data_IF_458881690047
#
_entry.id   IF_458881690047
#
_cell.length_a   1.000
_cell.length_b   1.000
_cell.length_c   1.000
_cell.angle_alpha   90.00
_cell.angle_beta   90.00
_cell.angle_gamma   90.00
#
_symmetry.space_group_name_H-M   'P 1'
#
loop_
_entity.id
_entity.type
_entity.pdbx_description
1 polymer ?
#
# COMPACT_ATOMS: atom_id res chain seq x y z
N UNK A 1 -26.92 25.60 -58.56
CA UNK A 1 -25.70 26.20 -59.15
C UNK A 1 -25.31 24.34 -59.15
N UNK A 2 -24.55 24.67 -60.40
CA UNK A 2 -23.65 22.88 -60.63
C UNK A 2 -21.99 23.36 -60.60
N UNK A 3 -21.32 22.09 -60.40
CA UNK A 3 -19.82 22.08 -60.74
C UNK A 3 -19.01 22.51 -59.74
N UNK A 4 -18.02 22.06 -60.53
CA UNK A 4 -17.13 20.67 -60.81
C UNK A 4 -16.18 19.81 -59.68
N UNK A 5 -16.33 18.83 -59.32
CA UNK A 5 -15.44 17.89 -59.86
C UNK A 5 -13.72 18.33 -59.79
N UNK A 6 -12.98 17.49 -58.97
CA UNK A 6 -11.95 17.08 -59.69
C UNK A 6 -10.89 16.40 -58.05
N UNK A 7 -10.26 15.43 -58.65
CA UNK A 7 -9.14 14.19 -58.21
C UNK A 7 -8.88 13.02 -57.54
N UNK A 8 -8.87 12.49 -58.04
CA UNK A 8 -8.10 11.07 -57.74
C UNK A 8 -6.73 11.43 -57.38
N UNK A 9 -5.81 10.96 -55.73
CA UNK A 9 -4.48 10.39 -55.79
C UNK A 9 -4.58 8.89 -55.14
N UNK A 10 -4.35 7.96 -56.26
CA UNK A 10 -4.23 6.60 -55.65
C UNK A 10 -2.39 6.85 -54.97
N UNK A 11 -2.24 6.32 -53.99
CA UNK A 11 -0.76 5.54 -53.51
C UNK A 11 -0.88 4.18 -53.23
N UNK A 12 -0.30 4.02 -54.18
CA UNK A 12 -0.20 2.32 -54.22
C UNK A 12 1.67 2.16 -53.37
N UNK A 13 1.32 1.88 -52.24
CA UNK A 13 3.00 1.76 -51.49
C UNK A 13 2.61 0.21 -50.75
N UNK A 14 3.37 -0.63 -51.67
CA UNK A 14 3.95 -2.04 -51.59
C UNK A 14 5.14 -2.03 -50.89
N UNK A 15 4.95 -2.27 -49.37
CA UNK A 15 6.21 -2.54 -48.39
C UNK A 15 6.69 -4.28 -48.06
N UNK A 16 7.26 -4.51 -49.23
CA UNK A 16 8.29 -5.86 -48.56
C UNK A 16 7.67 -6.79 -47.39
N UNK A 17 7.30 -8.11 -47.44
CA UNK A 17 7.37 -9.01 -46.25
C UNK A 17 8.69 -9.01 -46.23
N UNK A 18 9.05 -8.95 -44.39
CA UNK A 18 9.92 -9.99 -44.05
C UNK A 18 9.61 -11.12 -43.47
N UNK A 19 10.33 -12.29 -42.47
CA UNK A 19 10.30 -13.65 -43.00
C UNK A 19 9.59 -14.04 -41.05
N UNK A 20 8.96 -14.51 -41.18
CA UNK A 20 7.99 -15.17 -39.63
C UNK A 20 8.88 -15.71 -38.60
N UNK A 21 8.24 -15.20 -37.60
CA UNK A 21 8.67 -15.51 -35.95
C UNK A 21 6.93 -15.21 -35.60
N UNK A 22 6.57 -16.30 -35.73
CA UNK A 22 5.55 -16.88 -34.82
C UNK A 22 5.72 -16.50 -33.17
N UNK A 23 5.40 -15.57 -32.59
CA UNK A 23 5.03 -14.93 -30.96
C UNK A 23 3.99 -15.57 -30.70
N UNK A 24 3.41 -16.40 -29.82
CA UNK A 24 2.05 -16.32 -29.28
C UNK A 24 2.02 -14.82 -28.75
N UNK A 25 0.98 -13.92 -29.25
CA UNK A 25 0.44 -12.97 -28.69
C UNK A 25 0.60 -13.38 -26.96
N UNK A 26 0.99 -12.53 -26.24
CA UNK A 26 1.07 -12.53 -24.97
C UNK A 26 -0.62 -12.16 -25.08
N UNK A 27 -1.66 -13.39 -24.07
CA UNK A 27 -2.39 -13.13 -23.76
C UNK A 27 -2.22 -12.01 -22.42
N UNK A 28 -2.07 -11.10 -22.64
CA UNK A 28 -2.50 -9.95 -21.72
C UNK A 28 -3.80 -10.40 -21.70
N UNK A 29 -3.81 -11.27 -20.70
CA UNK A 29 -5.12 -11.26 -19.95
C UNK A 29 -5.21 -9.86 -19.21
N UNK A 30 -5.77 -9.29 -19.92
CA UNK A 30 -6.89 -7.44 -19.71
C UNK A 30 -7.47 -8.24 -18.34
N UNK A 31 -6.90 -8.09 -17.08
CA UNK A 31 -7.85 -7.88 -15.98
C UNK A 31 -8.51 -6.99 -16.33
N UNK A 32 -9.96 -7.22 -16.56
CA UNK A 32 -11.17 -6.41 -16.54
C UNK A 32 -11.36 -6.33 -15.36
N UNK A 33 -10.31 -5.52 -14.78
CA UNK A 33 -11.36 -4.76 -13.57
C UNK A 33 -12.22 -3.87 -13.67
N UNK A 34 -13.16 -5.08 -13.86
CA UNK A 34 -14.41 -4.97 -12.85
C UNK A 34 -14.75 -3.64 -12.46
N UNK A 35 -15.19 -2.60 -13.30
CA UNK A 35 -15.36 -1.43 -13.32
C UNK A 35 -15.78 -1.11 -12.01
N UNK A 36 -15.04 -0.95 -10.75
CA UNK A 36 -15.73 -1.08 -9.27
C UNK A 36 -16.01 0.18 -9.15
N UNK A 37 -17.22 0.46 -9.58
CA UNK A 37 -18.08 2.30 -9.71
C UNK A 37 -17.91 2.65 -8.58
N UNK A 38 -16.87 3.63 -8.33
CA UNK A 38 -16.30 4.63 -7.70
C UNK A 38 -17.39 4.96 -6.18
N UNK A 39 -18.34 5.23 -7.32
CA UNK A 39 -19.70 6.03 -6.72
C UNK A 39 -20.62 4.96 -5.61
N UNK A 40 -20.44 3.74 -5.77
CA UNK A 40 -21.19 2.73 -4.80
C UNK A 40 -20.85 3.02 -3.53
N UNK A 41 -19.87 3.54 -3.41
CA UNK A 41 -19.66 3.98 -1.94
C UNK A 41 -20.04 5.38 -1.69
N UNK A 42 -21.17 5.44 -0.72
CA UNK A 42 -21.63 6.34 0.23
C UNK A 42 -20.45 7.19 1.03
N UNK A 43 -20.34 8.71 0.62
CA UNK A 43 -19.47 9.00 1.97
C UNK A 43 -20.18 9.50 3.18
N UNK A 44 -19.36 8.28 4.23
CA UNK A 44 -20.32 8.92 5.53
C UNK A 44 -19.95 10.14 6.28
N UNK A 45 -20.29 9.96 7.53
CA UNK A 45 -20.36 11.63 8.08
C UNK A 45 -19.00 11.71 9.22
N UNK A 46 -18.01 10.68 8.93
CA UNK A 46 -16.92 10.22 9.61
C UNK A 46 -15.55 10.84 8.91
N UNK A 47 -15.09 12.10 9.57
CA UNK A 47 -14.00 12.43 8.98
C UNK A 47 -12.44 12.19 9.77
N UNK A 48 -11.77 11.48 9.02
CA UNK A 48 -10.21 10.95 9.42
C UNK A 48 -9.10 11.69 9.41
N UNK A 49 -8.47 12.67 9.43
CA UNK A 49 -7.48 13.58 9.59
C UNK A 49 -8.01 14.31 8.36
N UNK A 50 -9.28 15.13 8.47
CA UNK A 50 -9.45 15.49 6.82
C UNK A 50 -9.85 14.83 5.79
N UNK A 51 -9.97 13.33 5.60
CA UNK A 51 -10.40 12.49 4.62
C UNK A 51 -11.52 11.90 5.26
N UNK A 52 -12.35 12.03 4.10
CA UNK A 52 -14.26 11.63 4.64
C UNK A 52 -13.93 9.97 4.34
N UNK A 53 -14.61 9.30 5.17
CA UNK A 53 -14.66 7.68 5.22
C UNK A 53 -15.40 7.46 4.37
N UNK A 54 -15.82 6.08 4.44
CA UNK A 54 -16.89 6.04 3.78
C UNK A 54 -18.58 5.42 4.57
N UNK A 55 -19.61 5.54 4.04
CA UNK A 55 -20.76 5.46 5.17
C UNK A 55 -20.44 3.77 5.75
N UNK A 56 -21.21 4.00 7.20
CA UNK A 56 -20.36 2.32 8.48
C UNK A 56 -19.27 2.54 8.54
N UNK A 57 -18.15 3.64 8.50
CA UNK A 57 -16.80 3.37 8.89
C UNK A 57 -17.41 3.60 10.53
N UNK A 58 -16.28 2.78 11.50
CA UNK A 58 -16.10 3.19 12.63
C UNK A 58 -14.58 3.10 13.31
N UNK A 59 -14.40 4.36 14.32
CA UNK A 59 -13.46 4.49 14.43
C UNK A 59 -12.91 3.39 15.77
N UNK A 60 -11.73 3.04 15.44
CA UNK A 60 -11.51 1.58 16.15
C UNK A 60 -10.01 2.14 17.21
N UNK A 61 -9.10 3.43 17.02
CA UNK A 61 -7.88 3.36 17.38
C UNK A 61 -8.06 5.04 17.09
N UNK A 62 -7.54 5.82 18.07
CA UNK A 62 -7.10 7.62 17.76
C UNK A 62 -5.87 7.53 18.85
N UNK A 63 -4.83 7.87 18.02
CA UNK A 63 -3.74 8.67 18.55
C UNK A 63 -3.31 10.05 17.76
N UNK A 64 -2.73 10.89 18.40
CA UNK A 64 -1.99 12.23 18.20
C UNK A 64 -1.43 12.29 16.67
N UNK A 65 -1.18 10.76 16.38
CA UNK A 65 -0.03 10.66 15.07
C UNK A 65 -1.27 10.03 13.63
N UNK A 66 -2.31 9.24 14.78
CA UNK A 66 -2.68 8.58 13.44
C UNK A 66 -4.06 8.08 13.69
N UNK A 67 -5.77 7.49 13.34
CA UNK A 67 -6.32 7.06 13.31
C UNK A 67 -6.50 5.54 12.49
N UNK A 68 -7.05 4.47 13.55
CA UNK A 68 -7.50 3.18 13.00
C UNK A 68 -9.08 2.96 12.80
N UNK A 69 -9.57 2.97 11.73
CA UNK A 69 -10.75 2.48 10.81
C UNK A 69 -11.56 1.56 10.65
N UNK A 70 -12.63 0.62 11.10
CA UNK A 70 -13.30 -0.51 10.00
C UNK A 70 -13.96 -0.19 9.50
N UNK A 71 -14.23 -0.48 8.20
CA UNK A 71 -15.18 -0.01 6.71
C UNK A 71 -15.96 -1.58 6.62
N UNK A 72 -16.99 -1.93 6.46
CA UNK A 72 -17.85 -2.89 6.25
C UNK A 72 -18.02 -3.10 4.85
N UNK A 73 -17.01 -3.28 4.38
CA UNK A 73 -16.94 -3.28 2.62
C UNK A 73 -15.37 -4.27 2.31
N UNK A 74 -15.59 -4.56 1.25
CA UNK A 74 -14.63 -5.70 0.72
C UNK A 74 -13.46 -4.10 0.72
N UNK A 75 -11.54 -5.06 0.49
CA UNK A 75 -10.96 -4.29 0.15
C UNK A 75 -10.83 -3.43 -0.92
N UNK A 76 -11.31 -4.35 -1.89
CA UNK A 76 -11.35 -3.32 -3.24
C UNK A 76 -11.93 -2.45 -3.50
N UNK A 77 -13.12 -2.27 -2.86
CA UNK A 77 -14.25 -1.50 -3.34
C UNK A 77 -13.67 -0.16 -2.47
N UNK A 78 -13.16 -0.14 -1.02
CA UNK A 78 -12.80 0.65 -0.35
C UNK A 78 -11.40 1.02 -0.65
N UNK A 79 -10.28 0.66 -1.52
CA UNK A 79 -9.38 0.44 -2.34
C UNK A 79 -9.58 1.71 -3.59
N UNK A 80 -10.60 1.42 -3.91
CA UNK A 80 -11.00 2.20 -5.19
C UNK A 80 -11.75 3.60 -4.77
N UNK A 81 -12.63 3.34 -3.89
CA UNK A 81 -13.00 4.90 -2.97
C UNK A 81 -11.65 6.07 -2.68
N UNK A 82 -11.07 5.38 -2.22
CA UNK A 82 -9.85 6.06 -1.59
C UNK A 82 -9.24 6.65 -2.52
N UNK A 83 -8.93 5.73 -3.89
CA UNK A 83 -8.36 6.54 -5.10
C UNK A 83 -8.99 7.48 -5.24
N UNK A 84 -10.53 7.62 -5.93
CA UNK A 84 -10.95 8.66 -6.44
C UNK A 84 -11.23 10.01 -5.46
N UNK A 85 -10.83 9.88 -4.07
CA UNK A 85 -10.83 10.77 -3.21
C UNK A 85 -9.56 11.20 -2.80
N UNK A 86 -8.37 10.76 -3.01
CA UNK A 86 -6.92 10.48 -3.03
C UNK A 86 -6.00 11.34 -4.03
N UNK A 87 -4.94 12.74 -3.52
CA UNK A 87 -4.21 12.55 -4.68
C UNK A 87 -2.66 11.68 -3.48
N UNK A 88 -2.40 10.82 -4.15
CA UNK A 88 -1.30 10.05 -3.44
C UNK A 88 -0.31 9.97 -4.41
N UNK A 89 1.13 10.46 -4.48
CA UNK A 89 2.27 10.00 -4.85
C UNK A 89 2.72 8.94 -5.16
N UNK A 90 2.49 8.05 -4.12
CA UNK A 90 2.52 6.10 -5.14
C UNK A 90 1.46 5.67 -4.45
N UNK A 91 1.41 4.26 -4.35
CA UNK A 91 0.38 3.52 -4.27
C UNK A 91 0.90 2.10 -4.55
N UNK A 92 1.27 1.18 -3.34
CA UNK A 92 1.15 0.21 -3.42
C UNK A 92 0.27 -0.54 -3.21
N UNK A 93 -0.54 -1.99 -4.46
CA UNK A 93 -1.37 -2.89 -4.44
C UNK A 93 -1.12 -4.16 -3.81
N UNK A 94 -1.17 -4.89 -2.98
CA UNK A 94 -0.80 -6.19 -2.70
C UNK A 94 -2.30 -7.42 -2.27
N UNK A 95 -2.28 -8.42 -2.03
CA UNK A 95 -3.36 -9.42 -1.94
C UNK A 95 -4.00 -8.86 -0.88
N UNK A 96 -3.54 -8.58 0.01
CA UNK A 96 -4.06 -8.49 1.81
C UNK A 96 -4.11 -7.02 2.05
N UNK A 97 -3.42 -5.75 1.28
CA UNK A 97 -3.62 -4.53 2.03
C UNK A 97 -3.26 -3.35 0.31
N UNK A 98 -3.78 -2.33 0.47
CA UNK A 98 -3.24 -1.47 -0.44
C UNK A 98 -2.72 -0.40 0.54
N UNK A 99 -1.51 0.67 0.14
CA UNK A 99 -0.85 1.60 0.84
C UNK A 99 -0.79 2.72 -0.20
N UNK A 100 -1.43 3.94 0.17
CA UNK A 100 -1.05 5.49 -0.32
C UNK A 100 0.02 5.82 0.44
N UNK A 101 0.79 6.33 -0.42
CA UNK A 101 2.20 6.94 0.13
C UNK A 101 1.72 8.37 0.01
N UNK A 102 2.41 9.14 0.89
CA UNK A 102 2.42 10.72 0.31
C UNK A 102 0.79 11.11 0.17
N UNK A 103 -0.46 10.85 0.46
CA UNK A 103 -2.16 10.99 0.35
C UNK A 103 -1.95 11.94 0.89
N UNK A 104 -2.96 13.10 -0.13
CA UNK A 104 -3.47 14.23 0.28
C UNK A 104 -5.08 13.81 -0.04
N UNK A 105 -6.13 14.92 0.45
CA UNK A 105 -7.72 14.66 0.27
C UNK A 105 -7.75 15.41 -0.85
N UNK A 106 -7.94 15.12 -2.47
CA UNK A 106 -8.44 15.68 -3.07
C UNK A 106 -9.34 16.90 -3.43
N UNK A 107 -8.52 18.70 -3.54
CA UNK A 107 -9.10 19.80 -3.30
C UNK A 107 -8.89 20.13 -1.95
N UNK A 108 -7.86 19.63 -1.15
CA UNK A 108 -7.29 20.37 0.07
C UNK A 108 -6.11 21.54 -0.70
N UNK A 109 -6.29 22.35 0.43
CA UNK A 109 -4.87 23.16 0.21
C UNK A 109 -3.13 23.18 0.56
N UNK A 110 -2.23 23.48 0.02
CA UNK A 110 -1.00 22.83 0.19
C UNK A 110 -0.76 23.08 1.52
N UNK A 111 -1.56 23.20 2.50
CA UNK A 111 -1.51 23.27 4.17
C UNK A 111 -1.85 21.84 4.99
N UNK A 112 -3.01 20.97 3.85
CA UNK A 112 -2.91 20.22 4.77
C UNK A 112 -1.84 18.76 4.97
N UNK A 113 -1.92 17.87 5.94
CA UNK A 113 -1.06 17.09 6.37
C UNK A 113 -0.68 16.05 5.29
N UNK A 114 0.76 15.50 4.77
CA UNK A 114 0.46 14.64 3.99
C UNK A 114 0.30 12.78 4.62
N UNK A 115 -0.32 12.46 4.77
CA UNK A 115 -0.82 10.81 4.83
C UNK A 115 -0.18 9.75 4.18
N UNK A 116 0.25 9.12 5.32
CA UNK A 116 0.02 7.06 4.97
C UNK A 116 -1.37 6.57 5.33
N UNK A 117 -1.75 5.81 4.34
CA UNK A 117 -3.20 5.47 4.07
C UNK A 117 -3.00 3.92 4.03
N UNK A 118 -2.97 2.90 5.12
CA UNK A 118 -3.12 1.52 4.55
C UNK A 118 -4.72 1.43 5.23
N UNK A 119 -4.44 0.47 3.42
CA UNK A 119 -6.07 -0.19 3.59
C UNK A 119 -5.72 -1.84 3.68
N UNK A 120 -6.50 -2.06 4.65
CA UNK A 120 -5.71 -3.94 4.68
C UNK A 120 -7.14 -4.38 4.80
N UNK A 121 -7.19 -6.16 4.77
CA UNK A 121 -7.92 -6.45 4.48
C UNK A 121 -8.18 -7.59 6.09
N UNK A 122 -9.66 -7.22 6.78
CA UNK A 122 -9.99 -7.86 8.15
C UNK A 122 -10.69 -8.57 8.43
N UNK A 123 -11.14 -9.96 9.18
CA UNK A 123 -11.79 -10.74 8.76
C UNK A 123 -13.52 -10.34 8.69
N UNK A 124 -14.55 -8.91 9.18
CA UNK A 124 -15.35 -8.64 8.86
C UNK A 124 -15.73 -7.30 8.03
N UNK A 125 -14.60 -7.33 7.35
CA UNK A 125 -14.61 -6.03 6.26
C UNK A 125 -13.19 -5.74 5.62
N UNK A 126 -12.27 -3.97 6.39
CA UNK A 126 -11.63 -3.48 6.20
C UNK A 126 -10.84 -2.35 7.10
N UNK A 127 -9.42 -3.03 7.71
CA UNK A 127 -9.10 -2.07 8.57
C UNK A 127 -8.91 -0.72 7.49
N UNK A 128 -8.73 0.82 7.86
CA UNK A 128 -8.40 1.61 7.58
C UNK A 128 -7.26 1.72 8.86
N UNK A 129 -5.49 2.47 8.37
CA UNK A 129 -4.72 3.10 9.44
C UNK A 129 -4.08 4.46 8.01
N UNK A 130 -4.61 5.59 9.09
CA UNK A 130 -4.08 6.63 8.97
C UNK A 130 -3.01 7.35 9.52
N UNK A 131 -1.76 7.14 9.23
CA UNK A 131 -0.78 8.21 9.70
C UNK A 131 -0.52 9.50 9.37
N UNK A 132 -0.08 10.42 10.21
CA UNK A 132 0.21 11.62 9.70
C UNK A 132 2.29 11.32 9.25
N UNK A 133 2.21 11.76 7.77
CA UNK A 133 3.58 11.46 7.55
C UNK A 133 4.46 12.78 7.90
N UNK A 134 5.32 12.64 9.04
CA UNK A 134 6.09 14.07 9.23
C UNK A 134 6.67 14.58 8.00
N UNK A 135 6.30 16.18 7.76
CA UNK A 135 6.46 16.75 6.79
C UNK A 135 7.80 17.36 7.15
N UNK A 136 9.04 17.16 6.42
CA UNK A 136 10.45 17.46 6.60
C UNK A 136 11.42 16.97 7.62
N UNK A 137 11.22 15.59 7.46
CA UNK A 137 11.74 14.41 7.69
C UNK A 137 12.27 13.78 6.51
N UNK A 138 13.66 14.17 6.12
CA UNK A 138 14.13 12.92 5.36
C UNK A 138 13.79 11.28 5.51
N UNK A 139 13.90 10.70 4.44
CA UNK A 139 13.36 9.74 4.72
C UNK A 139 14.34 8.87 5.43
N UNK A 140 13.82 8.47 6.86
CA UNK A 140 14.79 7.37 7.62
C UNK A 140 15.77 6.75 6.58
N UNK A 141 17.03 7.38 6.80
CA UNK A 141 18.19 6.28 5.57
C UNK A 141 18.36 4.65 6.75
N UNK A 142 17.23 4.53 7.76
CA UNK A 142 17.09 3.31 8.23
C UNK A 142 15.77 2.47 7.42
N UNK A 143 15.17 3.37 6.40
CA UNK A 143 14.32 2.76 5.59
C UNK A 143 15.20 1.34 4.65
N UNK A 144 16.16 0.56 5.11
CA UNK A 144 16.90 -0.42 4.45
C UNK A 144 16.75 -0.69 3.13
N UNK A 145 17.24 -0.31 2.12
CA UNK A 145 17.54 -0.72 0.73
C UNK A 145 18.62 -1.50 0.95
N UNK A 146 17.74 -3.21 1.46
CA UNK A 146 18.55 -4.53 1.69
C UNK A 146 20.18 -4.50 1.64
N UNK A 147 20.45 -3.80 2.78
CA UNK A 147 21.96 -4.38 3.44
C UNK A 147 21.92 -5.67 2.91
N UNK A 148 22.80 -5.88 2.01
CA UNK A 148 23.31 -7.41 1.54
C UNK A 148 24.22 -7.54 2.93
N UNK A 149 23.82 -8.69 3.34
CA UNK A 149 23.97 -9.32 4.79
C UNK A 149 24.77 -9.55 4.58
N UNK A 150 26.29 -9.57 4.96
CA UNK A 150 27.64 -10.31 4.63
C UNK A 150 27.18 -11.40 5.40
N UNK A 151 27.26 -12.46 4.79
CA UNK A 151 27.45 -13.76 5.52
C UNK A 151 27.69 -14.50 6.31
N UNK A 152 26.83 -14.68 6.88
CA UNK A 152 26.40 -15.34 8.50
C UNK A 152 28.44 -15.88 8.51
N UNK A 153 28.65 -15.04 9.42
CA UNK A 153 30.02 -15.50 9.59
C UNK A 153 30.10 -17.07 9.70
N UNK A 154 31.09 -17.97 9.12
CA UNK A 154 31.25 -19.90 9.29
C UNK A 154 30.98 -19.73 10.49
N UNK A 155 29.94 -20.98 11.15
CA UNK A 155 29.90 -21.53 12.36
C UNK A 155 31.04 -22.05 12.92
N UNK A 156 32.40 -21.99 12.34
CA UNK A 156 33.40 -22.94 13.10
C UNK A 156 33.93 -22.54 14.71
N UNK A 157 33.67 -21.06 14.74
CA UNK A 157 34.38 -20.52 16.24
C UNK A 157 33.39 -20.64 17.25
N UNK A 158 33.33 -22.42 17.83
CA UNK A 158 32.77 -22.62 18.98
C UNK A 158 32.97 -21.89 20.19
N UNK A 159 32.77 -20.52 20.47
CA UNK A 159 32.59 -19.68 21.42
C UNK A 159 32.48 -21.30 22.78
N UNK A 160 32.97 -21.53 23.72
CA UNK A 160 32.75 -22.43 24.68
C UNK A 160 32.17 -22.13 25.64
N UNK A 161 31.10 -22.41 26.05
CA UNK A 161 30.71 -21.58 27.25
C UNK A 161 30.62 -21.44 28.45
N UNK A 162 30.81 -20.49 29.01
CA UNK A 162 31.72 -19.99 30.13
C UNK A 162 30.46 -20.43 31.24
N UNK A 163 31.00 -21.76 31.86
CA UNK A 163 30.72 -22.05 32.97
C UNK A 163 30.06 -21.43 33.93
N UNK A 164 28.79 -21.42 34.65
CA UNK A 164 28.50 -19.97 35.44
C UNK A 164 28.90 -20.69 36.75
N UNK A 165 28.71 -19.65 37.88
CA UNK A 165 29.67 -19.68 39.43
C UNK A 165 28.66 -20.24 39.53
N UNK A 166 29.11 -21.40 40.66
CA UNK A 166 28.59 -22.42 41.62
C UNK A 166 27.28 -21.61 42.30
N UNK A 167 26.46 -21.72 42.66
CA UNK A 167 25.28 -21.41 43.26
C UNK A 167 25.27 -21.69 45.00
N UNK A 168 25.84 -20.40 45.86
CA UNK A 168 25.47 -20.81 47.09
C UNK A 168 24.56 -21.00 48.10
N UNK A 169 24.81 -22.70 48.63
CA UNK A 169 23.86 -22.97 49.22
C UNK A 169 22.72 -22.51 50.31
N UNK A 170 21.75 -22.13 50.50
CA UNK A 170 21.32 -22.08 51.68
C UNK A 170 20.79 -22.22 52.71
N UNK A 171 21.81 -22.18 53.76
CA UNK A 171 21.32 -23.27 55.22
C UNK A 171 20.15 -22.39 55.59
N UNK A 172 19.23 -23.64 56.18
CA UNK A 172 18.35 -23.52 56.18
C UNK A 172 17.61 -22.92 57.85
N UNK A 173 15.98 -22.76 57.97
CA UNK A 173 15.80 -22.58 58.99
C UNK A 173 15.34 -23.24 60.30
N UNK A 174 16.40 -23.06 61.12
CA UNK A 174 16.51 -23.71 62.76
C UNK A 174 15.08 -23.43 63.03
N UNK A 175 14.25 -24.58 63.61
CA UNK A 175 13.23 -24.54 64.62
C UNK A 175 13.07 -24.20 65.88
N UNK A 176 13.16 -22.82 66.80
CA UNK A 176 12.78 -23.74 68.16
C UNK A 176 11.50 -24.03 68.85
N UNK A 177 11.77 -24.75 70.10
CA UNK A 177 10.86 -25.56 70.50
C UNK A 177 9.42 -24.93 71.06
#
# INVERSE_FOLDING_TARGET
>A
MMKPSWLVLLFAGISACGPSDQGPPPSSSAVVFDEVDPEALVEGNVVALGVRLPAGSEITGEDPFGLQATVPYSLEKVSSYMRAHLDAKSVETGPQRTVFIDARHLGAGDKEPHLKIIVARHQFGTQLTFTKTPHGGTPSPYANPAVEMPAPPDPSDTVKPSQPPPQDKPEGPETPK
#
